data_IF_670558633907
#
_entry.id   IF_670558633907
#
_cell.length_a   1.000
_cell.length_b   1.000
_cell.length_c   1.000
_cell.angle_alpha   90.00
_cell.angle_beta   90.00
_cell.angle_gamma   90.00
#
_symmetry.space_group_name_H-M   'P 1'
#
loop_
_entity.id
_entity.type
_entity.pdbx_description
1 polymer ?
#
# COMPACT_ATOMS: atom_id res chain seq x y z
N UNK A 1 19.80 -24.42 -5.09
CA UNK A 1 19.46 -23.23 -3.97
C UNK A 1 19.84 -21.95 -4.32
N UNK A 2 18.81 -21.18 -4.69
CA UNK A 2 18.63 -19.77 -5.49
C UNK A 2 19.12 -18.99 -4.43
N UNK A 3 19.69 -18.43 -4.38
CA UNK A 3 20.08 -17.21 -3.53
C UNK A 3 18.97 -15.82 -3.66
N UNK A 4 18.93 -15.63 -4.68
CA UNK A 4 18.48 -14.58 -5.77
C UNK A 4 16.61 -14.91 -5.02
N UNK A 5 16.33 -15.97 -4.66
CA UNK A 5 14.86 -15.80 -4.37
C UNK A 5 14.75 -16.11 -2.56
N UNK A 6 16.24 -16.05 -2.21
CA UNK A 6 16.65 -15.85 -0.67
C UNK A 6 16.21 -14.25 -0.32
N UNK A 7 16.93 -13.70 -1.28
CA UNK A 7 16.78 -11.95 -1.16
C UNK A 7 15.06 -11.13 -1.68
N UNK A 8 14.60 -11.84 -2.27
CA UNK A 8 13.76 -11.56 -2.57
C UNK A 8 12.37 -11.59 -1.47
N UNK A 9 12.67 -13.08 -0.95
CA UNK A 9 11.78 -13.38 0.30
C UNK A 9 12.51 -12.41 1.40
N UNK A 10 13.79 -12.43 1.43
CA UNK A 10 13.93 -11.19 2.64
C UNK A 10 13.55 -9.75 2.42
N UNK A 11 13.57 -9.15 0.89
CA UNK A 11 13.01 -8.31 1.07
C UNK A 11 11.23 -7.46 0.98
N UNK A 12 10.82 -9.05 0.73
CA UNK A 12 9.25 -8.75 1.07
C UNK A 12 9.13 -8.74 2.12
N UNK A 13 9.87 -9.41 3.02
CA UNK A 13 9.17 -9.56 4.37
C UNK A 13 9.74 -8.40 4.88
N UNK A 14 11.03 -7.55 4.58
CA UNK A 14 11.25 -6.49 4.81
C UNK A 14 9.96 -5.24 4.70
N UNK A 15 8.97 -5.26 3.41
CA UNK A 15 7.87 -4.44 3.50
C UNK A 15 7.26 -4.92 4.66
N UNK A 16 6.77 -6.31 4.92
CA UNK A 16 5.43 -6.55 5.60
C UNK A 16 5.82 -5.97 7.08
N UNK A 17 7.45 -5.52 7.44
CA UNK A 17 7.76 -5.13 8.99
C UNK A 17 8.13 -3.86 8.80
N UNK A 18 8.43 -3.74 8.22
CA UNK A 18 9.38 -2.28 8.61
C UNK A 18 8.25 -1.44 8.94
N UNK A 19 9.13 -0.52 10.07
CA UNK A 19 8.17 0.70 10.78
C UNK A 19 7.61 1.16 10.61
N UNK A 20 7.98 2.07 8.96
CA UNK A 20 7.19 2.65 7.84
C UNK A 20 7.32 2.47 6.76
N UNK A 21 6.20 2.26 6.17
CA UNK A 21 6.54 2.00 4.56
C UNK A 21 5.52 3.20 3.86
N UNK A 22 6.20 3.35 3.12
CA UNK A 22 5.34 4.61 1.44
C UNK A 22 5.25 4.08 0.78
N UNK A 23 4.10 4.11 0.22
CA UNK A 23 3.24 3.47 -1.09
C UNK A 23 3.37 4.66 -2.00
N UNK A 24 3.96 5.42 -3.41
CA UNK A 24 4.17 6.02 -3.98
C UNK A 24 3.10 5.67 -5.02
N UNK A 25 2.44 6.90 -5.57
CA UNK A 25 1.55 6.93 -6.46
C UNK A 25 1.29 5.73 -7.00
N UNK A 26 0.06 4.97 -5.96
CA UNK A 26 -0.36 4.01 -6.33
C UNK A 26 -1.35 3.94 -7.33
N UNK A 27 -1.70 3.35 -8.11
CA UNK A 27 -2.65 3.46 -9.61
C UNK A 27 -1.57 3.65 -11.41
N UNK A 28 -0.54 3.76 -10.52
CA UNK A 28 0.17 4.15 -12.06
C UNK A 28 0.83 2.87 -12.73
N UNK A 29 0.29 1.80 -11.90
CA UNK A 29 0.86 0.75 -12.31
C UNK A 29 0.10 -0.43 -12.98
N UNK A 30 0.53 -1.15 -13.79
CA UNK A 30 -0.56 -2.42 -14.73
C UNK A 30 -0.41 -3.08 -13.41
N UNK A 31 -2.23 -3.34 -13.36
CA UNK A 31 -2.17 -4.65 -12.32
C UNK A 31 -2.72 -5.49 -12.68
N UNK A 32 -2.45 -6.79 -12.30
CA UNK A 32 -2.94 -8.40 -12.61
C UNK A 32 -3.02 -9.03 -11.11
N UNK A 33 -4.20 -10.06 -11.01
CA UNK A 33 -4.64 -10.97 -9.91
C UNK A 33 -3.32 -11.27 -9.26
N UNK A 34 -1.93 -11.32 -9.42
CA UNK A 34 -0.78 -11.65 -8.67
C UNK A 34 -0.65 -10.45 -7.86
N UNK A 35 -0.72 -9.39 -8.61
CA UNK A 35 0.07 -8.08 -7.91
C UNK A 35 -0.96 -7.56 -7.21
N UNK A 36 -2.52 -7.48 -7.31
CA UNK A 36 -3.41 -7.41 -6.33
C UNK A 36 -3.56 -8.09 -4.87
N UNK A 37 -3.30 -9.76 -5.06
CA UNK A 37 -3.25 -10.48 -4.03
C UNK A 37 -1.55 -9.94 -3.48
N UNK A 38 -0.77 -9.43 -3.53
CA UNK A 38 0.08 -9.04 -2.95
C UNK A 38 -0.06 -7.62 -2.26
N UNK A 39 -0.38 -6.69 -2.64
CA UNK A 39 -1.12 -5.76 -1.79
C UNK A 39 -1.58 -5.74 -1.09
N UNK A 40 -2.98 -6.34 -1.31
CA UNK A 40 -3.51 -7.05 -0.19
C UNK A 40 -3.01 -7.55 0.84
N UNK A 41 -2.10 -8.55 0.79
CA UNK A 41 -1.52 -9.30 1.22
C UNK A 41 -0.53 -8.25 2.40
N UNK A 42 0.33 -7.06 2.06
CA UNK A 42 1.03 -6.07 2.52
C UNK A 42 -0.26 -5.34 3.21
N UNK A 43 -1.01 -4.99 2.92
CA UNK A 43 -1.73 -3.79 3.51
C UNK A 43 -2.92 -4.65 4.98
N UNK A 44 -3.19 -6.17 4.92
CA UNK A 44 -3.20 -6.69 5.53
C UNK A 44 -2.47 -6.66 6.81
N UNK A 45 -1.55 -7.65 6.43
CA UNK A 45 -0.75 -7.65 7.27
C UNK A 45 -0.21 -6.71 8.16
N UNK A 46 0.25 -5.40 7.63
CA UNK A 46 0.27 -4.42 8.48
C UNK A 46 -0.46 -3.63 9.11
N UNK A 47 -1.65 -3.80 8.87
CA UNK A 47 -3.12 -3.25 8.92
C UNK A 47 -3.83 -3.81 10.39
N UNK A 48 -3.43 -5.16 10.56
CA UNK A 48 -4.06 -6.08 11.51
C UNK A 48 -2.20 -6.41 12.35
N UNK A 49 -1.12 -5.91 12.21
CA UNK A 49 -0.02 -6.16 12.78
C UNK A 49 -0.01 -7.70 12.98
N UNK A 50 -0.26 -8.18 12.05
CA UNK A 50 -0.06 -9.88 11.94
C UNK A 50 0.89 -10.62 12.12
N UNK A 51 2.19 -9.57 12.24
CA UNK A 51 3.34 -9.87 12.40
C UNK A 51 3.98 -9.53 13.89
N UNK A 52 3.17 -9.40 14.76
CA UNK A 52 3.08 -8.42 16.05
C UNK A 52 4.13 -7.14 16.39
N UNK A 53 3.78 -6.65 15.26
CA UNK A 53 4.98 -5.40 14.98
C UNK A 53 3.66 -4.26 14.68
N UNK A 54 4.01 -2.98 15.39
CA UNK A 54 3.18 -1.87 15.23
C UNK A 54 3.77 -1.32 13.96
N UNK A 55 2.91 -0.81 12.97
CA UNK A 55 3.76 -0.12 11.96
C UNK A 55 3.34 1.22 11.00
N UNK A 56 3.43 1.73 10.79
CA UNK A 56 2.63 2.85 9.91
C UNK A 56 3.37 2.95 8.28
N UNK A 57 1.89 3.13 7.51
CA UNK A 57 2.02 2.88 6.29
C UNK A 57 1.00 4.25 5.62
N UNK A 58 2.09 4.97 4.80
CA UNK A 58 1.47 6.06 4.19
C UNK A 58 1.49 5.87 2.47
N UNK A 59 -0.03 6.21 2.02
CA UNK A 59 -0.42 6.14 0.46
C UNK A 59 -0.25 7.07 -0.05
N UNK A 60 0.34 7.37 -1.40
CA UNK A 60 -0.18 8.70 -2.37
C UNK A 60 -0.70 7.91 -3.30
N UNK A 61 -1.66 8.62 -3.85
CA UNK A 61 -2.35 8.22 -5.31
C UNK A 61 -3.13 9.72 -5.75
N UNK A 62 -3.10 9.75 -7.57
CA UNK A 62 -4.07 10.03 -7.69
C UNK A 62 -5.22 10.21 -8.02
N UNK A 63 -5.57 8.82 -7.51
CA UNK A 63 -7.11 7.64 -7.37
C UNK A 63 -7.96 8.18 -6.23
N UNK A 64 -9.63 8.93 -6.40
CA UNK A 64 -9.91 8.90 -5.25
C UNK A 64 -10.35 7.66 -4.91
N UNK A 65 -11.44 7.61 -3.81
CA UNK A 65 -11.66 6.03 -2.95
C UNK A 65 -12.32 5.12 -3.70
N UNK A 66 -12.99 6.16 -4.95
CA UNK A 66 -14.21 4.97 -5.92
C UNK A 66 -13.52 4.41 -6.77
N UNK A 67 -11.91 4.85 -7.45
CA UNK A 67 -11.20 4.25 -8.02
C UNK A 67 -10.59 3.27 -7.33
N UNK A 68 -10.71 3.33 -6.54
CA UNK A 68 -9.63 2.27 -5.85
C UNK A 68 -10.26 0.94 -5.57
N UNK A 69 -12.16 1.39 -5.05
CA UNK A 69 -12.70 0.19 -4.90
C UNK A 69 -12.79 -0.83 -6.30
N UNK A 70 -13.09 0.56 -7.29
CA UNK A 70 -13.19 -0.48 -9.04
C UNK A 70 -11.83 -0.67 -9.42
N UNK A 71 -10.76 -0.26 -9.29
CA UNK A 71 -9.72 -1.06 -10.26
C UNK A 71 -8.32 -1.88 -8.98
N UNK A 72 -9.07 -1.57 -7.88
CA UNK A 72 -7.70 -2.59 -7.05
C UNK A 72 -8.86 -3.50 -6.45
N UNK A 73 -9.79 -3.97 -6.69
CA UNK A 73 -10.68 -5.23 -5.93
C UNK A 73 -11.64 -4.28 -4.47
N UNK A 74 -12.83 -4.73 -4.45
CA UNK A 74 -13.16 -4.73 -2.93
C UNK A 74 -13.18 -3.99 -1.45
N UNK A 75 -12.00 -5.70 -1.57
CA UNK A 75 -11.45 -5.98 -0.45
C UNK A 75 -9.82 -4.78 -0.06
N UNK A 76 -9.84 -4.66 -1.20
CA UNK A 76 -8.18 -3.60 -0.59
C UNK A 76 -9.07 -2.10 -0.57
N UNK A 77 -9.88 -1.83 -1.16
CA UNK A 77 -10.78 -0.54 -0.73
C UNK A 77 -11.16 -0.02 0.60
N UNK A 78 -11.78 -1.92 0.41
CA UNK A 78 -12.60 -1.31 1.93
C UNK A 78 -11.31 -1.67 3.21
N UNK A 79 -10.04 -1.82 3.47
CA UNK A 79 -9.00 -1.97 4.08
C UNK A 79 -8.42 -0.51 3.65
N UNK A 80 -8.80 0.30 2.96
CA UNK A 80 -8.02 1.50 2.87
C UNK A 80 -9.31 2.63 3.35
N UNK A 81 -10.22 2.69 2.84
CA UNK A 81 -11.61 2.94 3.61
C UNK A 81 -11.62 3.24 4.85
N UNK A 82 -11.56 1.75 5.51
CA UNK A 82 -11.86 1.42 7.16
C UNK A 82 -10.93 1.78 7.45
N UNK A 83 -9.56 1.67 7.34
CA UNK A 83 -8.07 1.42 8.54
C UNK A 83 -7.42 2.90 8.62
N UNK A 84 -8.20 3.54 7.13
CA UNK A 84 -6.67 4.70 6.97
C UNK A 84 -7.61 6.04 6.81
N UNK A 85 -6.54 6.80 7.40
CA UNK A 85 -7.35 8.46 7.64
C UNK A 85 -6.87 9.15 5.68
N UNK A 86 -8.03 9.26 5.59
CA UNK A 86 -7.91 9.93 3.72
C UNK A 86 -7.68 11.26 4.16
N UNK A 87 -6.52 12.22 3.44
CA UNK A 87 -6.66 13.52 3.22
C UNK A 87 -6.42 13.53 1.71
N UNK A 88 -7.01 14.87 1.51
CA UNK A 88 -7.41 15.09 0.00
C UNK A 88 -6.92 16.77 -0.39
N UNK A 89 -5.53 16.60 -1.06
CA UNK A 89 -4.77 18.08 -1.52
C UNK A 89 -5.36 18.21 -2.63
N UNK A 90 -5.61 19.12 -2.49
CA UNK A 90 -6.04 20.35 -3.71
C UNK A 90 -5.35 21.39 -4.29
N UNK A 91 -5.27 21.57 -5.55
CA UNK A 91 -4.24 22.22 -6.29
C UNK A 91 -2.81 22.47 -5.90
N UNK A 92 -2.22 22.42 -7.13
CA UNK A 92 -0.36 21.94 -6.94
C UNK A 92 -0.09 22.81 -6.41
N UNK A 93 -1.04 23.81 -5.72
CA UNK A 93 0.15 25.03 -4.57
C UNK A 93 0.36 24.17 -3.41
N UNK A 94 -0.70 23.33 -3.02
CA UNK A 94 -0.17 22.41 -2.04
C UNK A 94 1.12 22.25 -1.55
N UNK A 95 1.82 21.40 -2.46
CA UNK A 95 2.58 20.96 -2.37
C UNK A 95 4.13 21.78 -2.52
N UNK A 96 3.88 22.98 -3.23
CA UNK A 96 4.83 24.27 -2.95
C UNK A 96 5.09 25.01 -2.09
N UNK A 97 4.33 24.91 -1.32
CA UNK A 97 4.04 25.81 -0.34
C UNK A 97 5.19 25.06 0.74
N UNK A 98 6.08 26.40 1.48
CA UNK A 98 6.95 25.84 2.43
C UNK A 98 7.08 26.29 3.70
#
# INVERSE_FOLDING_TARGET
MNRQKNLDSNFYQSILDCDLLIIDDLGTESLNSMKLSELFTILNTRILNLNNKITKTIISTNLNINDIFKNYEERIGSRIAGYYDIYYFFGKDLRFKK
#
